data_IF_705457232827
#
_entry.id   IF_705457232827
#
_cell.length_a   1.000
_cell.length_b   1.000
_cell.length_c   1.000
_cell.angle_alpha   90.00
_cell.angle_beta   90.00
_cell.angle_gamma   90.00
#
_symmetry.space_group_name_H-M   'P 1'
#
loop_
_entity.id
_entity.type
_entity.pdbx_description
1 polymer ?
#
# COMPACT_ATOMS: atom_id res chain seq x y z
N UNK A 1 64.94 -1.22 -60.96
CA UNK A 1 63.80 -1.94 -60.79
C UNK A 1 63.61 -2.47 -59.78
N UNK A 2 63.23 -1.53 -58.42
CA UNK A 2 63.18 -1.96 -57.01
C UNK A 2 61.53 -1.99 -56.91
N UNK A 3 61.35 -3.26 -56.39
CA UNK A 3 60.08 -3.65 -55.44
C UNK A 3 60.50 -3.56 -54.16
N UNK A 4 59.78 -2.74 -54.01
CA UNK A 4 59.41 -1.94 -52.37
C UNK A 4 58.17 -3.04 -52.13
N UNK A 5 58.70 -4.02 -50.86
CA UNK A 5 57.70 -5.13 -49.91
C UNK A 5 57.11 -4.34 -48.73
N UNK A 6 55.86 -3.89 -48.95
CA UNK A 6 55.35 -3.78 -48.09
C UNK A 6 54.94 -4.43 -47.36
N UNK A 7 55.82 -4.73 -45.78
CA UNK A 7 55.27 -5.30 -45.01
C UNK A 7 53.67 -4.60 -43.98
N UNK A 8 52.68 -5.80 -44.48
CA UNK A 8 51.42 -5.93 -43.74
C UNK A 8 51.77 -5.64 -42.12
N UNK A 9 51.54 -4.69 -41.12
CA UNK A 9 50.93 -4.80 -39.29
C UNK A 9 50.34 -5.49 -39.84
N UNK A 10 50.08 -6.93 -38.89
CA UNK A 10 49.24 -7.63 -38.46
C UNK A 10 48.73 -7.22 -36.87
N UNK A 11 47.70 -6.55 -36.78
CA UNK A 11 47.16 -5.67 -36.13
C UNK A 11 47.22 -7.13 -34.64
N UNK A 12 48.23 -7.10 -33.84
CA UNK A 12 48.20 -8.40 -32.58
C UNK A 12 46.78 -8.00 -31.70
N UNK A 13 45.58 -8.65 -32.15
CA UNK A 13 44.15 -8.45 -31.03
C UNK A 13 44.74 -8.79 -29.72
N UNK A 14 44.16 -7.40 -28.53
CA UNK A 14 44.94 -7.62 -27.11
C UNK A 14 44.01 -9.01 -26.75
N UNK A 15 44.74 -10.08 -26.37
CA UNK A 15 44.24 -11.56 -25.63
C UNK A 15 43.41 -10.63 -24.44
N UNK A 16 41.96 -10.83 -23.95
CA UNK A 16 41.43 -10.40 -22.74
C UNK A 16 41.76 -11.22 -22.13
N UNK A 17 42.81 -10.68 -20.79
CA UNK A 17 43.35 -11.70 -19.45
C UNK A 17 41.78 -12.66 -19.31
N UNK A 18 42.11 -13.68 -18.75
CA UNK A 18 40.93 -14.54 -17.77
C UNK A 18 39.89 -13.30 -16.89
N UNK A 19 41.16 -13.02 -16.50
CA UNK A 19 40.61 -11.79 -15.39
C UNK A 19 39.76 -10.58 -15.69
N UNK A 20 39.74 -9.92 -16.59
CA UNK A 20 39.42 -8.89 -17.28
C UNK A 20 38.08 -9.48 -17.75
N UNK A 21 37.85 -10.76 -18.41
CA UNK A 21 36.50 -11.33 -18.52
C UNK A 21 35.63 -11.73 -17.42
N UNK A 22 36.38 -12.20 -16.38
CA UNK A 22 35.60 -12.96 -15.08
C UNK A 22 34.61 -11.68 -14.33
N UNK A 23 35.80 -10.28 -14.49
CA UNK A 23 35.57 -9.25 -13.72
C UNK A 23 34.05 -8.44 -14.25
N UNK A 24 34.38 -8.25 -15.70
CA UNK A 24 33.33 -7.91 -16.53
C UNK A 24 32.30 -8.73 -16.62
N UNK A 25 32.28 -9.89 -16.31
CA UNK A 25 31.12 -11.04 -16.00
C UNK A 25 30.21 -11.01 -14.71
N UNK A 26 30.99 -10.99 -13.91
CA UNK A 26 30.72 -10.34 -12.68
C UNK A 26 30.05 -9.76 -12.23
N UNK A 27 30.46 -8.32 -12.74
CA UNK A 27 30.32 -6.89 -12.84
C UNK A 27 28.40 -6.74 -13.41
N UNK A 28 28.50 -7.01 -14.85
CA UNK A 28 27.50 -7.56 -15.39
C UNK A 28 26.26 -8.05 -14.88
N UNK A 29 26.42 -9.26 -13.79
CA UNK A 29 25.86 -9.83 -13.41
C UNK A 29 25.19 -9.39 -12.26
N UNK A 30 26.01 -8.84 -11.36
CA UNK A 30 25.61 -8.26 -10.28
C UNK A 30 25.05 -6.56 -10.54
N UNK A 31 25.18 -6.18 -11.81
CA UNK A 31 24.31 -4.95 -12.17
C UNK A 31 22.58 -5.23 -12.22
N UNK A 32 22.69 -6.27 -13.36
CA UNK A 32 21.07 -6.69 -13.66
C UNK A 32 20.72 -7.50 -11.84
N UNK A 33 21.38 -8.22 -11.30
CA UNK A 33 20.66 -8.98 -10.14
C UNK A 33 20.17 -7.63 -9.38
N UNK A 34 20.77 -6.24 -9.25
CA UNK A 34 20.69 -5.34 -8.68
C UNK A 34 19.36 -4.44 -8.94
N UNK A 35 19.62 -4.77 -10.65
CA UNK A 35 18.68 -3.94 -11.32
C UNK A 35 17.20 -4.84 -11.04
N UNK A 36 17.42 -6.18 -10.93
CA UNK A 36 15.89 -6.91 -10.88
C UNK A 36 15.22 -6.82 -9.05
N UNK A 37 16.17 -6.32 -8.64
CA UNK A 37 15.90 -6.57 -7.44
C UNK A 37 15.33 -4.89 -7.08
N UNK A 38 15.62 -3.92 -7.54
CA UNK A 38 15.20 -3.19 -7.47
C UNK A 38 13.75 -2.80 -7.77
N UNK A 39 13.81 -3.48 -9.27
CA UNK A 39 12.27 -3.41 -9.72
C UNK A 39 11.47 -4.19 -9.01
N UNK A 40 11.64 -5.55 -8.30
CA UNK A 40 10.83 -5.85 -7.66
C UNK A 40 10.15 -5.31 -6.49
N UNK A 41 11.51 -4.24 -5.87
CA UNK A 41 11.14 -3.37 -4.34
C UNK A 41 9.91 -2.68 -4.82
N UNK A 42 10.23 -2.02 -5.97
CA UNK A 42 8.79 -0.99 -7.05
C UNK A 42 7.99 -1.56 -7.12
N UNK A 43 7.96 -3.14 -7.94
CA UNK A 43 6.49 -3.64 -8.17
C UNK A 43 5.96 -4.08 -6.72
N UNK A 44 6.47 -4.25 -5.91
CA UNK A 44 5.83 -4.81 -4.51
C UNK A 44 5.45 -3.90 -3.52
N UNK A 45 6.27 -2.64 -3.59
CA UNK A 45 5.40 -1.44 -3.30
C UNK A 45 4.30 -1.47 -3.70
N UNK A 46 4.17 -0.97 -5.26
CA UNK A 46 2.95 -0.69 -6.23
C UNK A 46 2.00 -2.02 -5.83
N UNK A 47 1.83 -3.01 -6.09
CA UNK A 47 1.37 -3.90 -6.27
C UNK A 47 0.39 -4.45 -4.84
N UNK A 48 1.11 -4.12 -3.06
CA UNK A 48 0.36 -3.84 -2.06
C UNK A 48 -0.09 -3.19 -2.09
N UNK A 49 -0.28 -1.68 -2.67
CA UNK A 49 -1.01 -0.76 -2.60
C UNK A 49 -2.50 -0.66 -3.72
N UNK A 50 -2.08 -1.49 -4.47
CA UNK A 50 -3.41 -1.53 -5.09
C UNK A 50 -4.38 -2.55 -4.61
N UNK A 51 -3.22 -3.77 -4.05
CA UNK A 51 -4.54 -4.50 -3.41
C UNK A 51 -5.00 -3.92 -2.55
N UNK A 52 -4.60 -3.13 -1.66
CA UNK A 52 -4.92 -3.10 -0.20
C UNK A 52 -6.43 -1.91 -0.58
N UNK A 53 -6.27 -1.24 -1.51
CA UNK A 53 -6.96 -0.40 -2.12
C UNK A 53 -8.27 -0.62 -3.19
N UNK A 54 -8.26 -1.82 -3.42
CA UNK A 54 -9.34 -3.08 -3.89
C UNK A 54 -10.09 -3.21 -2.31
N UNK A 55 -9.47 -3.99 -1.49
CA UNK A 55 -10.02 -4.69 -0.44
C UNK A 55 -10.78 -3.55 0.35
N UNK A 56 -9.78 -2.07 0.46
CA UNK A 56 -11.15 -1.41 1.36
C UNK A 56 -11.79 -0.63 0.97
N UNK A 57 -11.53 -0.58 -0.96
CA UNK A 57 -13.32 -0.08 -1.77
C UNK A 57 -14.23 -1.17 -1.72
N UNK A 58 -13.94 -2.40 -1.92
CA UNK A 58 -15.18 -3.87 -1.56
C UNK A 58 -15.53 -3.42 0.15
N UNK A 59 -14.60 -2.86 0.99
CA UNK A 59 -15.40 -3.33 2.39
C UNK A 59 -16.38 -2.10 2.37
N UNK A 60 -15.94 -0.67 1.65
CA UNK A 60 -16.65 0.23 1.67
C UNK A 60 -18.29 -0.15 1.09
N UNK A 61 -18.16 -0.67 -0.07
CA UNK A 61 -18.89 -0.73 -0.91
C UNK A 61 -20.06 -1.73 -0.80
N UNK A 62 -19.44 -2.79 0.46
CA UNK A 62 -20.50 -3.20 1.39
C UNK A 62 -20.74 -3.17 2.87
N UNK A 63 -20.40 -1.98 3.34
CA UNK A 63 -20.67 -1.33 4.34
C UNK A 63 -21.79 -0.37 4.01
N UNK A 64 -21.69 0.65 2.57
CA UNK A 64 -22.59 1.35 2.35
C UNK A 64 -24.12 0.62 1.97
N UNK A 65 -23.98 -0.79 1.44
CA UNK A 65 -25.12 -1.50 1.56
C UNK A 65 -25.53 -1.72 2.12
N UNK A 66 -24.88 -2.13 3.54
CA UNK A 66 -25.52 -2.43 4.34
C UNK A 66 -26.22 -0.94 5.50
N UNK A 67 -25.82 -0.26 5.36
CA UNK A 67 -26.34 0.67 6.19
C UNK A 67 -27.35 1.28 4.94
N UNK A 68 -27.40 1.46 4.01
CA UNK A 68 -28.31 1.70 2.58
C UNK A 68 -29.78 0.57 3.31
N UNK A 69 -29.26 -0.43 3.17
CA UNK A 69 -30.97 -1.68 3.52
C UNK A 69 -31.43 -1.67 5.34
N UNK A 70 -30.85 -0.65 6.12
CA UNK A 70 -30.85 -0.98 7.40
C UNK A 70 -31.83 0.11 7.51
N UNK A 71 -33.26 -0.29 8.30
CA UNK A 71 -34.44 0.63 8.35
C UNK A 71 -34.00 2.46 8.59
N UNK A 72 -34.62 3.16 8.08
CA UNK A 72 -34.40 4.80 8.36
C UNK A 72 -34.12 5.23 9.77
N UNK A 73 -32.99 5.57 9.82
CA UNK A 73 -32.95 6.23 11.48
C UNK A 73 -34.06 6.95 11.66
N UNK A 74 -35.30 6.38 12.77
CA UNK A 74 -35.93 7.56 13.66
C UNK A 74 -35.22 9.09 13.55
N UNK A 75 -36.22 9.97 13.50
CA UNK A 75 -35.34 11.54 13.10
C UNK A 75 -34.83 11.70 14.28
N UNK A 76 -33.19 12.03 14.31
CA UNK A 76 -32.39 12.18 15.31
C UNK A 76 -32.93 13.52 16.26
N UNK A 77 -32.56 13.07 17.23
CA UNK A 77 -33.27 14.38 18.08
C UNK A 77 -31.77 14.69 18.50
N UNK A 78 -31.66 16.00 18.74
CA UNK A 78 -30.46 16.38 19.69
C UNK A 78 -30.41 16.64 21.12
N UNK A 79 -31.51 16.50 21.36
CA UNK A 79 -31.93 16.59 23.34
C UNK A 79 -31.87 15.02 23.43
N UNK A 80 -32.14 14.19 22.57
CA UNK A 80 -32.01 12.70 23.34
C UNK A 80 -31.08 11.91 22.02
N UNK A 81 -29.64 11.96 22.24
CA UNK A 81 -29.16 11.51 20.62
C UNK A 81 -29.23 9.66 21.52
N UNK A 82 -28.82 8.68 20.23
CA UNK A 82 -28.92 7.67 20.58
C UNK A 82 -27.87 6.90 21.26
N UNK A 83 -27.93 6.22 21.97
CA UNK A 83 -27.03 5.49 22.57
C UNK A 83 -25.56 5.18 21.64
N UNK A 84 -24.46 5.21 21.88
CA UNK A 84 -23.65 4.66 21.06
C UNK A 84 -23.59 2.84 20.89
N UNK A 85 -22.99 2.80 20.09
CA UNK A 85 -23.30 1.13 19.69
C UNK A 85 -22.07 0.63 20.66
N UNK A 86 -22.48 -0.80 20.96
CA UNK A 86 -21.51 -1.46 21.49
C UNK A 86 -20.02 -1.84 20.76
N UNK A 87 -19.25 -1.84 21.41
CA UNK A 87 -17.92 -2.35 20.16
C UNK A 87 -18.02 -3.40 19.68
N UNK A 88 -17.71 -3.34 18.53
CA UNK A 88 -17.89 -5.04 17.54
C UNK A 88 -16.82 -5.43 17.88
N UNK A 89 -16.67 -7.11 17.50
CA UNK A 89 -16.02 -7.76 17.46
C UNK A 89 -14.78 -7.51 16.43
N UNK A 90 -13.74 -7.68 16.86
CA UNK A 90 -11.77 -7.98 16.08
C UNK A 90 -12.25 -8.17 14.76
N UNK A 91 -11.95 -7.15 13.72
CA UNK A 91 -11.62 -7.33 12.78
C UNK A 91 -12.96 -6.75 11.95
N UNK A 92 -14.30 -6.82 12.56
CA UNK A 92 -15.63 -6.41 11.96
C UNK A 92 -15.55 -5.42 11.82
N UNK A 93 -15.58 -4.34 10.22
CA UNK A 93 -16.39 -2.96 9.70
C UNK A 93 -17.41 -2.90 10.06
N UNK A 94 -17.44 -1.46 10.39
CA UNK A 94 -18.63 -0.73 11.22
C UNK A 94 -18.88 0.50 10.97
N UNK A 95 -17.72 1.26 9.95
CA UNK A 95 -18.21 2.53 9.56
C UNK A 95 -17.24 3.22 8.58
N UNK A 96 -17.44 4.15 8.09
CA UNK A 96 -16.71 4.66 6.55
C UNK A 96 -16.18 6.07 6.68
N UNK A 97 -15.20 6.53 7.39
CA UNK A 97 -14.47 7.83 7.63
C UNK A 97 -14.44 8.21 5.88
N UNK A 98 -15.29 9.67 6.23
CA UNK A 98 -14.89 11.08 4.79
C UNK A 98 -14.03 11.56 5.13
N UNK A 99 -12.89 11.81 4.56
CA UNK A 99 -11.82 13.04 4.50
C UNK A 99 -11.74 13.61 3.18
N UNK A 100 -12.47 14.77 3.59
CA UNK A 100 -13.33 15.32 1.99
C UNK A 100 -11.50 16.59 2.26
N UNK A 101 -10.85 16.64 2.85
CA UNK A 101 -9.45 17.49 3.20
C UNK A 101 -8.93 16.68 2.15
N UNK A 102 -8.69 15.31 2.07
CA UNK A 102 -7.59 14.31 0.87
C UNK A 102 -8.38 14.29 -0.21
N UNK A 103 -9.73 14.44 -0.85
CA UNK A 103 -10.39 14.26 -1.67
C UNK A 103 -11.93 14.55 -1.54
N UNK A 104 -12.47 14.85 -2.54
CA UNK A 104 -14.01 15.57 -2.69
C UNK A 104 -14.19 13.83 -2.10
N UNK A 105 -14.51 13.11 -2.84
CA UNK A 105 -14.68 11.46 -2.78
C UNK A 105 -13.86 10.58 -1.91
N UNK A 106 -13.25 11.34 -0.73
CA UNK A 106 -12.21 10.51 -0.32
C UNK A 106 -12.60 9.57 1.17
N UNK A 107 -12.86 8.19 1.16
CA UNK A 107 -13.45 7.27 2.10
C UNK A 107 -12.69 6.42 3.00
N UNK A 108 -12.72 5.68 3.93
CA UNK A 108 -12.12 4.50 4.11
C UNK A 108 -12.88 3.80 4.81
N UNK A 109 -12.65 2.55 4.70
CA UNK A 109 -13.58 1.64 6.37
C UNK A 109 -12.70 1.77 7.22
N UNK A 110 -14.01 1.49 8.18
CA UNK A 110 -13.51 1.50 9.34
C UNK A 110 -13.89 0.41 9.93
N UNK A 111 -12.84 -0.46 10.61
CA UNK A 111 -13.12 -1.80 11.19
C UNK A 111 -12.35 -1.93 12.42
N UNK A 112 -12.95 -2.89 13.53
CA UNK A 112 -12.23 -2.77 15.45
C UNK A 112 -11.21 -3.44 15.45
N UNK A 113 -10.87 -2.76 16.37
CA UNK A 113 -8.96 -3.12 16.16
C UNK A 113 -7.90 -2.74 15.40
N UNK A 114 -6.70 -2.50 16.09
CA UNK A 114 -5.67 -1.81 15.13
C UNK A 114 -4.14 -2.68 15.18
N UNK A 115 -4.23 -4.39 14.83
CA UNK A 115 -3.38 -5.15 14.52
C UNK A 115 -3.35 -5.09 12.92
N UNK A 116 -2.36 -5.86 12.58
CA UNK A 116 -2.16 -5.77 11.32
C UNK A 116 -2.81 -6.41 9.98
N UNK A 117 -3.33 -7.29 10.77
CA UNK A 117 -4.68 -8.13 10.09
C UNK A 117 -6.31 -7.21 9.48
N UNK A 118 -5.75 -6.37 10.26
CA UNK A 118 -7.29 -5.14 10.29
C UNK A 118 -6.58 -3.93 9.30
N UNK A 119 -5.53 -3.02 9.79
CA UNK A 119 -4.62 -1.93 9.11
C UNK A 119 -4.05 -2.35 8.02
N UNK A 120 -3.89 -3.24 7.93
CA UNK A 120 -2.89 -3.38 7.03
C UNK A 120 -4.09 -4.11 5.38
N UNK A 121 -5.77 -4.42 5.65
CA UNK A 121 -6.28 -5.05 5.02
C UNK A 121 -7.71 -3.84 4.77
N UNK A 122 -8.23 -3.66 6.02
CA UNK A 122 -9.18 -2.81 5.97
C UNK A 122 -9.28 -1.16 6.20
N UNK A 123 -7.56 -1.08 6.48
CA UNK A 123 -7.26 0.59 6.70
C UNK A 123 -7.06 1.30 7.80
N UNK A 124 -8.51 1.80 8.03
CA UNK A 124 -8.74 2.21 9.53
C UNK A 124 -9.29 1.57 10.68
N UNK A 125 -8.01 0.84 11.88
CA UNK A 125 -8.18 0.88 12.83
C UNK A 125 -8.84 0.96 14.03
N UNK A 126 -9.98 0.79 14.61
CA UNK A 126 -10.75 1.40 15.85
C UNK A 126 -9.58 0.95 17.16
N UNK A 127 -8.93 1.59 17.62
CA UNK A 127 -8.80 1.35 19.20
C UNK A 127 -9.52 1.00 19.99
N UNK A 128 -9.09 -0.40 20.68
CA UNK A 128 -10.09 -1.04 21.93
C UNK A 128 -9.89 -0.63 23.08
N UNK A 129 -11.26 -0.47 23.76
CA UNK A 129 -11.63 0.81 24.53
C UNK A 129 -11.60 1.97 24.50
N UNK A 130 -11.19 2.59 23.61
CA UNK A 130 -11.85 4.18 23.07
C UNK A 130 -12.91 4.23 23.05
N UNK A 131 -14.04 5.30 23.24
CA UNK A 131 -15.15 5.81 22.63
C UNK A 131 -15.31 4.61 21.30
N UNK A 132 -16.49 4.95 20.84
CA UNK A 132 -17.54 4.39 20.18
C UNK A 132 -18.00 5.82 19.48
N UNK A 133 -18.04 5.98 18.02
CA UNK A 133 -18.66 7.28 17.73
C UNK A 133 -19.77 7.38 18.51
N UNK A 134 -20.13 8.68 18.69
CA UNK A 134 -21.02 9.30 19.37
C UNK A 134 -20.93 9.30 21.16
N UNK A 135 -20.14 8.47 21.15
CA UNK A 135 -19.61 8.11 22.82
C UNK A 135 -18.99 9.33 23.65
N UNK A 136 -19.40 9.21 25.01
CA UNK A 136 -18.06 10.30 25.83
C UNK A 136 -16.96 10.13 25.74
N UNK A 137 -15.91 10.42 25.24
CA UNK A 137 -14.13 10.46 25.52
C UNK A 137 -14.13 10.48 23.82
N UNK A 138 -12.92 9.61 23.41
CA UNK A 138 -11.91 10.36 22.31
C UNK A 138 -12.25 8.84 21.66
N UNK A 139 -12.81 8.99 19.90
CA UNK A 139 -12.84 7.99 19.09
C UNK A 139 -11.73 7.69 18.72
N UNK A 140 -10.33 6.86 18.59
CA UNK A 140 -9.39 6.82 18.39
C UNK A 140 -9.36 5.99 17.01
N UNK A 141 -8.36 6.38 16.16
CA UNK A 141 -8.76 5.56 15.00
C UNK A 141 -6.90 5.09 14.62
N UNK A 142 -6.14 3.93 13.92
CA UNK A 142 -5.17 3.72 13.43
C UNK A 142 -5.13 3.82 11.92
N UNK A 143 -3.85 3.68 11.12
CA UNK A 143 -3.95 3.36 9.91
C UNK A 143 -2.75 3.27 9.01
N UNK A 144 -2.17 3.33 8.11
CA UNK A 144 -0.88 3.18 7.21
C UNK A 144 -0.75 4.65 6.65
N UNK A 145 0.65 5.60 7.28
CA UNK A 145 0.37 7.12 6.46
C UNK A 145 1.41 6.55 4.72
N UNK A 146 2.06 5.37 4.85
CA UNK A 146 2.77 5.36 3.48
C UNK A 146 2.60 4.30 2.41
N UNK A 147 1.88 3.18 3.15
CA UNK A 147 1.74 1.77 2.75
C UNK A 147 0.37 1.10 2.88
N UNK A 148 0.15 0.32 2.39
CA UNK A 148 -1.00 -0.49 2.48
C UNK A 148 -2.67 0.26 2.30
N UNK A 149 -2.25 0.77 0.93
CA UNK A 149 -3.16 2.03 0.89
C UNK A 149 -3.45 3.70 1.12
N UNK A 150 -2.25 3.66 1.94
CA UNK A 150 -1.62 5.18 2.74
C UNK A 150 -3.13 6.08 2.94
N UNK A 151 -3.87 5.14 3.79
CA UNK A 151 -5.07 5.90 4.30
C UNK A 151 -4.89 7.21 5.33
N UNK A 152 -3.93 7.50 5.76
CA UNK A 152 -3.76 9.07 6.36
C UNK A 152 -2.86 9.59 5.23
N UNK A 153 -2.57 9.54 4.56
CA UNK A 153 -1.88 10.67 3.41
C UNK A 153 -2.61 11.30 2.10
#
# INVERSE_FOLDING_TARGET
MAHASAKAHQAVQPHKSILRWTIQITGELLITVGLVLLLFVVWQLWWTNIDANRSQSQAVDSLTHEFSSAAPVEQWDPQNPPEPEAEPEHGKGFGVVYIPRFGADYQRPTAQGTSADVIDTLGLGHYDGTAMPGGVGNFALAGHRQTRGAVLD
#
